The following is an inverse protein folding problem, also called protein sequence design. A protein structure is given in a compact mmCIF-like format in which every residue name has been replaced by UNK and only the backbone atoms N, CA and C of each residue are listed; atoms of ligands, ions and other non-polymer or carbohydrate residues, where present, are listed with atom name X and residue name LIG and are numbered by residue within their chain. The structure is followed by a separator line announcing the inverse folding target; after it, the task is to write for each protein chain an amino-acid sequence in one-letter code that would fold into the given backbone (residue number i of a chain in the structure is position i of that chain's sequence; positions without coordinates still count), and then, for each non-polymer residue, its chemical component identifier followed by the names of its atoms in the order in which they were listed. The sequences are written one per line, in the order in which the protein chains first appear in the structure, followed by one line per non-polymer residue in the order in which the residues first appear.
data_IF_881807795248
#
_entry.id   IF_881807795248
#
_cell.length_a   1.000
_cell.length_b   1.000
_cell.length_c   1.000
_cell.angle_alpha   90.00
_cell.angle_beta   90.00
_cell.angle_gamma   90.00
#
_symmetry.space_group_name_H-M   'P 1'
#
loop_
_entity.id
_entity.type
_entity.pdbx_description
1 polymer ?
#
# COMPACT_ATOMS: atom_id res chain seq x y z
N UNK A 1 -40.57 6.70 69.27
CA UNK A 1 -40.93 6.63 67.50
C UNK A 1 -40.14 5.52 66.81
N UNK A 2 -40.08 3.99 68.08
CA UNK A 2 -41.16 3.37 67.57
C UNK A 2 -40.98 2.43 66.85
N UNK A 3 -40.77 1.11 66.53
CA UNK A 3 -40.87 0.34 67.81
C UNK A 3 -40.02 -0.89 67.02
N UNK A 4 -40.07 -1.82 68.17
CA UNK A 4 -38.83 -2.68 68.43
C UNK A 4 -39.41 -4.07 68.37
N UNK A 5 -39.00 -5.39 67.70
CA UNK A 5 -39.29 -7.24 67.84
C UNK A 5 -40.39 -7.80 67.60
N UNK A 6 -39.51 -9.03 67.33
CA UNK A 6 -40.67 -10.10 67.10
C UNK A 6 -39.89 -11.19 66.47
N UNK A 7 -38.76 -11.88 67.07
CA UNK A 7 -38.54 -13.69 66.84
C UNK A 7 -39.59 -14.37 66.76
N UNK A 8 -39.73 -15.65 66.21
CA UNK A 8 -39.96 -17.10 66.75
C UNK A 8 -39.54 -18.21 65.48
N UNK A 9 -38.85 -18.74 65.44
CA UNK A 9 -38.71 -20.16 65.23
C UNK A 9 -38.76 -21.44 66.38
N UNK A 10 -39.26 -22.49 65.59
CA UNK A 10 -39.10 -23.61 65.36
C UNK A 10 -40.30 -24.51 64.67
N UNK A 11 -39.67 -25.04 63.98
CA UNK A 11 -39.44 -26.86 64.54
C UNK A 11 -38.98 -28.18 63.09
N UNK A 12 -37.99 -28.64 63.77
CA UNK A 12 -37.54 -30.29 63.03
C UNK A 12 -38.63 -31.13 62.75
N UNK A 13 -39.06 -31.77 61.42
CA UNK A 13 -39.20 -33.34 61.34
C UNK A 13 -39.20 -33.52 59.77
N UNK A 14 -38.83 -34.84 59.13
CA UNK A 14 -38.00 -35.98 59.58
C UNK A 14 -38.30 -36.76 58.17
N UNK A 15 -36.61 -37.60 57.92
CA UNK A 15 -37.40 -38.59 56.99
C UNK A 15 -36.45 -38.75 55.58
N UNK A 16 -35.36 -38.25 55.42
CA UNK A 16 -34.89 -39.81 54.37
C UNK A 16 -35.66 -40.86 53.60
N UNK A 17 -35.57 -41.34 52.44
CA UNK A 17 -33.95 -42.03 52.25
C UNK A 17 -34.33 -41.89 50.10
N UNK A 18 -32.85 -41.97 49.46
CA UNK A 18 -32.28 -42.74 48.60
C UNK A 18 -32.95 -42.72 47.23
N UNK A 19 -32.36 -41.99 46.36
CA UNK A 19 -32.26 -42.67 44.84
C UNK A 19 -30.85 -42.20 44.27
N UNK A 20 -29.80 -43.13 44.67
CA UNK A 20 -28.78 -43.05 43.73
C UNK A 20 -28.23 -43.57 42.09
N UNK A 21 -27.69 -42.61 41.77
CA UNK A 21 -27.52 -42.76 39.89
C UNK A 21 -26.60 -41.58 39.73
N UNK A 22 -25.20 -41.85 39.84
CA UNK A 22 -23.87 -41.37 39.42
C UNK A 22 -23.49 -41.82 38.29
N UNK A 23 -23.18 -41.14 37.32
CA UNK A 23 -21.81 -41.10 36.40
C UNK A 23 -21.36 -39.32 35.62
N UNK A 24 -20.12 -39.24 36.54
CA UNK A 24 -19.50 -38.36 34.64
C UNK A 24 -19.83 -37.14 35.01
N UNK A 25 -18.96 -36.36 36.20
CA UNK A 25 -18.28 -35.08 35.68
C UNK A 25 -17.26 -34.98 34.46
N UNK A 26 -17.28 -33.26 33.82
CA UNK A 26 -16.57 -33.66 32.37
C UNK A 26 -16.40 -32.13 32.51
N UNK A 27 -15.16 -31.27 32.93
CA UNK A 27 -14.12 -29.93 33.01
C UNK A 27 -14.31 -29.06 31.31
N UNK A 28 -15.09 -27.91 31.38
CA UNK A 28 -15.08 -26.99 30.68
C UNK A 28 -14.10 -26.62 30.01
N UNK A 29 -13.54 -27.02 28.99
CA UNK A 29 -12.15 -26.31 28.65
C UNK A 29 -12.40 -25.88 27.15
N UNK A 30 -11.54 -24.93 26.65
CA UNK A 30 -11.09 -24.29 25.67
C UNK A 30 -12.14 -23.48 24.67
N UNK A 31 -11.90 -22.16 24.88
CA UNK A 31 -12.51 -21.05 24.29
C UNK A 31 -11.34 -21.15 22.64
N UNK A 32 -12.02 -21.63 21.95
CA UNK A 32 -11.16 -21.77 20.96
C UNK A 32 -11.52 -20.15 20.06
N UNK A 33 -10.61 -19.84 19.97
CA UNK A 33 -10.19 -18.28 18.93
C UNK A 33 -10.41 -19.03 17.76
N UNK A 34 -10.92 -18.57 17.17
CA UNK A 34 -11.40 -18.72 15.66
C UNK A 34 -10.33 -18.11 14.69
N UNK A 35 -8.92 -19.02 14.62
CA UNK A 35 -8.28 -18.45 14.03
C UNK A 35 -9.04 -18.27 12.02
N UNK A 36 -8.95 -17.00 11.90
CA UNK A 36 -9.28 -17.07 10.65
C UNK A 36 -8.75 -17.90 9.24
N UNK A 37 -9.22 -18.96 9.65
CA UNK A 37 -9.04 -19.41 7.74
C UNK A 37 -8.89 -19.18 6.54
N UNK A 38 -7.75 -18.91 5.86
CA UNK A 38 -7.85 -18.10 4.58
C UNK A 38 -8.87 -18.73 3.73
N UNK A 39 -9.68 -18.01 3.21
CA UNK A 39 -10.20 -18.77 2.00
C UNK A 39 -9.53 -19.26 0.99
N UNK A 40 -9.21 -20.41 1.20
CA UNK A 40 -8.38 -20.78 -0.29
C UNK A 40 -8.98 -20.92 -1.49
N UNK A 41 -9.24 -19.73 -2.18
CA UNK A 41 -9.80 -20.16 -3.13
C UNK A 41 -9.20 -21.55 -4.11
N UNK A 42 -9.88 -22.37 -4.98
CA UNK A 42 -9.50 -23.32 -5.25
C UNK A 42 -8.63 -23.64 -6.51
N UNK A 43 -8.78 -22.16 -7.36
CA UNK A 43 -7.25 -21.99 -8.50
C UNK A 43 -6.22 -22.08 -8.06
N UNK A 44 -4.93 -22.56 -8.34
CA UNK A 44 -4.00 -22.37 -8.31
C UNK A 44 -3.64 -20.27 -9.15
N UNK A 45 -3.19 -19.76 -8.08
CA UNK A 45 -2.67 -18.41 -8.83
C UNK A 45 -1.66 -18.70 -9.70
N UNK A 46 -1.93 -18.28 -11.30
CA UNK A 46 -1.07 -17.87 -12.26
C UNK A 46 -0.10 -16.39 -12.06
N UNK A 47 0.73 -16.65 -11.70
CA UNK A 47 1.87 -15.63 -11.12
C UNK A 47 1.70 -14.80 -12.65
N UNK A 48 2.03 -14.99 -14.04
CA UNK A 48 2.12 -14.15 -15.18
C UNK A 48 1.27 -13.37 -15.50
N UNK A 49 0.19 -14.26 -16.00
CA UNK A 49 -1.19 -13.57 -16.00
C UNK A 49 -1.57 -12.32 -14.73
N UNK A 50 -1.15 -12.61 -13.49
CA UNK A 50 -1.59 -11.65 -12.63
C UNK A 50 -0.76 -9.90 -12.53
N UNK A 51 0.39 -10.58 -12.53
CA UNK A 51 1.51 -9.52 -12.95
C UNK A 51 1.56 -8.74 -13.95
N UNK A 52 0.86 -9.89 -14.98
CA UNK A 52 0.57 -8.88 -16.95
C UNK A 52 -0.80 -7.38 -16.46
N UNK A 53 -1.08 -7.75 -15.33
CA UNK A 53 -2.38 -6.45 -15.27
C UNK A 53 -1.57 -5.38 -14.42
N UNK A 54 -0.49 -5.44 -14.47
CA UNK A 54 0.24 -4.36 -13.47
C UNK A 54 1.18 -3.62 -14.27
N UNK A 55 1.74 -2.80 -14.07
CA UNK A 55 3.08 -1.90 -14.50
C UNK A 55 3.86 -1.19 -14.23
N UNK A 56 5.42 -0.64 -14.00
CA UNK A 56 6.29 0.00 -13.07
C UNK A 56 5.94 -0.44 -11.45
N UNK A 57 6.37 0.56 -10.68
CA UNK A 57 6.36 -0.09 -9.50
C UNK A 57 5.14 -0.73 -8.51
N UNK A 58 3.94 -0.39 -8.94
CA UNK A 58 2.93 -1.28 -8.04
C UNK A 58 3.02 -3.28 -8.47
N UNK A 59 3.66 -3.21 -10.21
CA UNK A 59 3.84 -4.83 -10.28
C UNK A 59 4.63 -5.42 -9.25
N UNK A 60 6.12 -4.63 -9.86
CA UNK A 60 7.19 -4.99 -8.67
C UNK A 60 6.74 -5.34 -7.43
N UNK A 61 6.22 -4.23 -6.50
CA UNK A 61 5.70 -4.49 -5.37
C UNK A 61 4.74 -5.81 -5.05
N UNK A 62 3.51 -6.08 -5.89
CA UNK A 62 2.78 -6.84 -5.93
C UNK A 62 3.55 -8.65 -6.17
N UNK A 63 4.66 -8.60 -6.84
CA UNK A 63 5.68 -9.63 -7.04
C UNK A 63 6.54 -9.61 -6.02
N UNK A 64 6.60 -9.03 -5.00
CA UNK A 64 7.41 -8.96 -3.74
C UNK A 64 6.22 -9.19 -3.03
N UNK A 65 4.94 -9.01 -2.56
CA UNK A 65 4.04 -9.00 -1.36
C UNK A 65 3.95 -10.50 -1.97
N UNK A 66 3.33 -11.19 -2.97
CA UNK A 66 3.59 -12.84 -3.33
C UNK A 66 4.61 -13.38 -2.87
N UNK A 67 5.57 -13.50 -3.17
CA UNK A 67 6.81 -13.50 -3.08
C UNK A 67 7.11 -14.03 -1.18
N UNK A 68 6.76 -12.72 -0.42
CA UNK A 68 6.61 -12.85 0.55
C UNK A 68 5.88 -13.73 1.87
N UNK A 69 4.75 -13.79 1.34
CA UNK A 69 3.52 -14.42 1.80
C UNK A 69 2.69 -15.43 1.05
N UNK A 70 3.20 -16.44 0.10
CA UNK A 70 2.83 -17.55 -0.49
C UNK A 70 3.83 -18.70 0.09
N UNK A 71 3.32 -19.40 0.52
CA UNK A 71 3.79 -21.06 0.91
C UNK A 71 4.49 -21.65 0.15
N UNK A 72 3.97 -21.69 -1.34
CA UNK A 72 4.54 -22.39 -2.45
C UNK A 72 6.26 -21.65 -2.64
N UNK A 73 7.10 -22.54 -2.75
CA UNK A 73 8.79 -22.16 -2.74
C UNK A 73 8.89 -22.07 -4.11
N UNK A 74 7.72 -22.98 -5.05
CA UNK A 74 7.83 -22.79 -6.66
C UNK A 74 7.53 -20.98 -7.00
N UNK A 75 6.65 -21.02 -6.28
CA UNK A 75 5.98 -19.59 -6.77
C UNK A 75 6.83 -18.50 -6.23
N UNK A 76 7.40 -18.47 -4.84
CA UNK A 76 7.84 -17.36 -4.28
C UNK A 76 9.48 -17.14 -5.53
N UNK A 77 9.97 -17.95 -5.69
CA UNK A 77 11.04 -17.97 -6.38
C UNK A 77 10.73 -17.55 -8.29
N UNK A 78 10.07 -17.46 -8.44
CA UNK A 78 9.38 -17.22 -10.00
C UNK A 78 8.62 -15.81 -9.44
N UNK A 79 8.32 -15.30 -8.89
CA UNK A 79 7.78 -14.14 -8.01
C UNK A 79 8.50 -13.30 -8.11
N UNK A 80 9.90 -13.33 -7.80
CA UNK A 80 11.31 -13.09 -7.12
C UNK A 80 11.73 -12.47 -8.54
N UNK A 81 11.89 -13.86 -9.87
CA UNK A 81 12.74 -13.63 -10.83
C UNK A 81 11.98 -12.58 -11.13
N UNK A 82 10.29 -12.69 -11.73
CA UNK A 82 9.75 -12.01 -12.57
C UNK A 82 10.44 -10.44 -11.98
N UNK A 83 10.17 -10.23 -10.63
CA UNK A 83 10.51 -9.11 -9.86
C UNK A 83 12.16 -8.35 -9.97
N UNK A 84 12.80 -9.34 -10.61
CA UNK A 84 14.38 -8.80 -10.53
C UNK A 84 13.97 -8.40 -11.97
N UNK A 85 13.52 -9.40 -12.98
CA UNK A 85 13.50 -8.39 -14.29
C UNK A 85 12.99 -7.37 -14.45
N UNK A 86 11.54 -7.37 -14.11
CA UNK A 86 10.78 -5.53 -13.80
C UNK A 86 12.02 -4.55 -13.43
N UNK A 87 12.55 -5.33 -12.34
CA UNK A 87 13.27 -4.10 -11.52
C UNK A 87 14.24 -3.58 -12.71
N UNK A 88 15.10 -4.37 -13.16
CA UNK A 88 16.32 -4.27 -14.48
C UNK A 88 15.94 -3.21 -15.75
N UNK A 89 14.49 -3.40 -15.56
CA UNK A 89 14.06 -1.99 -16.70
C UNK A 89 14.04 -0.85 -16.20
N UNK A 90 14.05 -0.26 -14.91
CA UNK A 90 14.40 0.84 -14.34
C UNK A 90 15.57 1.51 -13.88
N UNK A 91 15.41 2.46 -12.83
CA UNK A 91 16.70 2.49 -12.29
C UNK A 91 16.31 3.24 -10.69
N UNK A 92 15.56 2.34 -10.52
CA UNK A 92 15.68 1.68 -8.25
C UNK A 92 16.45 0.56 -8.30
N UNK A 93 18.27 1.25 -8.20
CA UNK A 93 18.94 0.30 -7.27
C UNK A 93 18.48 -0.10 -5.89
N UNK A 94 17.81 0.49 -4.84
CA UNK A 94 17.08 -0.17 -3.10
C UNK A 94 16.42 -1.31 -3.57
N UNK A 95 15.48 -1.28 -4.69
CA UNK A 95 14.22 -2.19 -5.04
C UNK A 95 15.20 -3.28 -5.31
N UNK A 96 16.52 -3.36 -6.42
CA UNK A 96 17.49 -4.53 -7.02
C UNK A 96 18.32 -4.83 -5.72
N UNK A 97 18.48 -4.37 -5.09
CA UNK A 97 19.04 -4.98 -4.10
C UNK A 97 18.18 -5.45 -2.76
N UNK A 98 16.83 -5.31 -2.45
CA UNK A 98 15.90 -5.93 -2.21
C UNK A 98 15.74 -7.53 -2.58
N UNK A 99 15.51 -7.54 -3.98
CA UNK A 99 15.35 -8.84 -4.63
C UNK A 99 16.07 -9.32 -4.67
N UNK A 100 17.30 -8.48 -5.09
CA UNK A 100 18.69 -9.61 -5.11
C UNK A 100 18.93 -10.69 -3.81
N UNK A 101 18.91 -9.77 -2.43
CA UNK A 101 19.05 -10.47 -1.25
C UNK A 101 18.00 -11.45 -0.69
N UNK A 102 16.56 -11.01 -1.58
CA UNK A 102 15.81 -12.07 -0.97
C UNK A 102 15.70 -13.10 -2.04
N UNK A 103 16.18 -13.10 -3.38
CA UNK A 103 16.38 -14.49 -4.13
C UNK A 103 17.63 -15.41 -3.38
N UNK A 104 18.57 -15.09 -2.20
CA UNK A 104 19.55 -15.51 -1.65
C UNK A 104 20.22 -16.35 -2.98
N UNK A 105 20.79 -16.30 -4.41
CA UNK A 105 21.32 -17.21 -5.26
C UNK A 105 20.35 -18.53 -5.58
N UNK A 106 19.20 -18.22 -5.16
CA UNK A 106 18.51 -19.66 -5.66
C UNK A 106 18.26 -19.53 -6.80
N UNK A 107 18.36 -18.54 -7.57
CA UNK A 107 18.18 -18.63 -8.85
C UNK A 107 19.60 -18.32 -9.67
N UNK A 108 20.25 -18.69 -8.99
CA UNK A 108 22.10 -18.60 -9.86
C UNK A 108 22.47 -17.25 -10.31
N UNK A 109 23.52 -17.61 -10.79
CA UNK A 109 24.68 -16.56 -10.73
C UNK A 109 24.07 -15.36 -12.00
N UNK A 110 22.83 -15.71 -12.89
CA UNK A 110 22.20 -14.81 -13.46
C UNK A 110 21.25 -13.84 -13.03
N UNK A 111 20.92 -14.13 -11.58
CA UNK A 111 19.89 -13.26 -10.80
C UNK A 111 21.24 -12.81 -9.65
N UNK A 112 22.57 -13.33 -9.63
CA UNK A 112 22.96 -12.32 -8.92
C UNK A 112 23.39 -10.97 -8.64
N UNK A 113 23.84 -10.04 -7.79
CA UNK A 113 23.46 -8.78 -7.62
C UNK A 113 25.13 -8.46 -8.66
N UNK A 114 24.39 -7.24 -9.61
CA UNK A 114 25.63 -6.77 -10.58
C UNK A 114 25.52 -5.74 -9.43
N UNK A 115 26.98 -5.00 -8.74
CA UNK A 115 27.27 -3.82 -8.48
C UNK A 115 27.62 -3.03 -9.50
N UNK A 116 28.42 -3.82 -10.63
CA UNK A 116 28.32 -2.74 -11.88
C UNK A 116 27.79 -1.41 -12.45
N UNK A 117 26.40 -2.66 -12.33
CA UNK A 117 24.81 -2.04 -13.23
C UNK A 117 23.96 -1.06 -11.84
N UNK A 118 24.63 -1.37 -10.68
CA UNK A 118 23.97 -0.22 -9.45
C UNK A 118 25.08 0.91 -9.70
N UNK A 119 26.18 1.16 -9.56
CA UNK A 119 26.79 2.04 -9.43
C UNK A 119 27.14 3.02 -11.31
N UNK A 120 26.86 1.92 -12.15
CA UNK A 120 26.47 2.74 -13.42
C UNK A 120 24.59 3.73 -13.46
N UNK A 121 23.65 2.60 -12.85
CA UNK A 121 22.34 3.49 -12.50
C UNK A 121 23.05 5.05 -11.70
N UNK A 122 23.54 4.55 -10.47
CA UNK A 122 23.74 5.93 -9.76
C UNK A 122 24.21 6.98 -10.46
N UNK A 123 25.54 6.83 -10.87
CA UNK A 123 26.07 7.86 -11.18
C UNK A 123 24.84 8.95 -12.67
N UNK A 124 24.99 7.96 -13.49
CA UNK A 124 23.33 8.50 -14.58
C UNK A 124 22.88 9.29 -13.15
N UNK A 125 22.11 8.98 -12.32
CA UNK A 125 21.00 9.71 -11.78
C UNK A 125 21.77 11.33 -11.38
N UNK A 126 23.04 11.17 -10.75
CA UNK A 126 23.59 12.18 -10.14
C UNK A 126 23.42 12.97 -11.42
N UNK A 127 24.34 12.61 -12.59
CA UNK A 127 24.67 13.84 -14.07
C UNK A 127 22.89 14.40 -14.36
N UNK A 128 21.78 13.28 -14.24
CA UNK A 128 20.36 14.08 -14.54
C UNK A 128 20.26 14.54 -13.57
N UNK A 129 20.59 14.43 -12.26
CA UNK A 129 19.70 15.36 -10.84
C UNK A 129 20.65 16.79 -11.42
N UNK A 130 21.93 16.67 -11.06
CA UNK A 130 22.61 18.18 -11.46
C UNK A 130 21.84 18.68 -13.37
N UNK A 131 21.76 18.19 -14.16
CA UNK A 131 20.93 19.00 -15.17
C UNK A 131 19.95 19.41 -15.25
N UNK A 132 19.10 18.62 -14.42
CA UNK A 132 17.99 19.07 -14.41
C UNK A 132 17.58 20.16 -12.89
N UNK A 133 18.53 19.97 -12.02
CA UNK A 133 19.07 21.61 -11.31
C UNK A 133 19.40 22.65 -11.89
N UNK A 134 20.01 22.52 -12.67
CA UNK A 134 20.49 23.62 -13.80
C UNK A 134 19.13 24.14 -14.52
N UNK A 135 18.60 23.41 -14.96
CA UNK A 135 17.57 23.78 -15.93
C UNK A 135 15.96 24.49 -15.13
N UNK A 136 15.80 24.03 -14.21
CA UNK A 136 14.68 24.54 -12.94
C UNK A 136 15.24 25.72 -12.55
N UNK A 137 16.60 25.75 -12.08
CA UNK A 137 17.19 27.48 -12.01
C UNK A 137 17.16 28.33 -12.95
N UNK A 138 17.45 27.72 -14.36
CA UNK A 138 17.67 28.98 -15.02
C UNK A 138 15.44 29.12 -15.32
N UNK A 139 14.82 28.00 -15.42
CA UNK A 139 13.52 28.49 -15.14
C UNK A 139 12.57 29.46 -14.72
N UNK A 140 13.49 29.37 -13.42
CA UNK A 140 13.20 30.57 -12.11
C UNK A 140 13.92 31.47 -12.00
N UNK A 141 14.97 31.84 -12.87
CA UNK A 141 15.61 32.90 -13.13
C UNK A 141 14.94 33.55 -14.54
N UNK A 142 13.97 33.23 -15.05
CA UNK A 142 13.18 33.30 -16.47
C UNK A 142 11.62 33.59 -15.64
N UNK A 143 11.58 33.58 -14.75
CA UNK A 143 10.37 33.46 -14.33
C UNK A 143 8.82 32.84 -15.08
N UNK A 144 9.20 32.03 -15.66
CA UNK A 144 8.04 31.36 -16.86
C UNK A 144 7.69 30.14 -16.19
N UNK A 145 6.52 30.43 -15.65
CA UNK A 145 5.37 29.11 -14.53
C UNK A 145 5.49 28.28 -15.46
N UNK A 146 5.71 27.72 -16.53
CA UNK A 146 5.32 26.50 -17.39
C UNK A 146 6.29 25.66 -17.38
N UNK A 147 7.28 26.32 -17.57
CA UNK A 147 8.86 25.49 -17.61
C UNK A 147 8.76 25.68 -15.87
N UNK A 148 9.14 25.86 -15.10
CA UNK A 148 8.67 26.13 -13.65
C UNK A 148 8.27 24.78 -13.22
N UNK A 149 7.09 24.58 -13.71
CA UNK A 149 6.02 23.55 -13.51
C UNK A 149 6.64 22.24 -13.87
N UNK A 150 6.70 22.03 -15.38
CA UNK A 150 7.56 21.07 -15.80
C UNK A 150 8.83 20.83 -15.33
N UNK A 151 9.74 21.58 -14.96
CA UNK A 151 10.87 21.25 -14.48
C UNK A 151 10.66 20.47 -12.78
N UNK A 152 9.98 21.36 -11.98
CA UNK A 152 9.62 20.19 -10.80
C UNK A 152 7.94 18.89 -10.86
N UNK A 153 7.95 18.63 -12.25
CA UNK A 153 7.22 17.42 -12.07
C UNK A 153 8.43 16.64 -12.92
N UNK A 154 9.67 17.22 -13.31
CA UNK A 154 10.18 16.32 -14.20
C UNK A 154 11.41 15.57 -12.84
N UNK A 155 11.50 16.67 -11.86
CA UNK A 155 12.15 15.81 -11.02
C UNK A 155 11.06 15.17 -10.13
N UNK A 156 9.75 15.03 -9.77
CA UNK A 156 8.46 14.19 -9.66
C UNK A 156 9.02 12.69 -10.02
N UNK A 157 8.82 12.89 -11.29
CA UNK A 157 9.33 11.73 -12.19
C UNK A 157 10.58 10.92 -11.92
N UNK A 158 11.96 11.95 -12.00
CA UNK A 158 12.84 11.63 -11.31
C UNK A 158 12.63 10.85 -10.02
N UNK A 159 12.69 11.05 -9.55
CA UNK A 159 13.09 10.98 -7.79
C UNK A 159 11.71 10.18 -7.89
N UNK A 160 10.55 9.41 -8.08
CA UNK A 160 10.19 8.49 -8.25
C UNK A 160 10.04 7.09 -9.15
N UNK A 161 11.38 7.52 -10.31
CA UNK A 161 11.94 6.22 -10.90
C UNK A 161 12.99 5.47 -9.66
N UNK A 162 14.10 6.11 -9.09
CA UNK A 162 15.01 6.79 -8.06
C UNK A 162 14.48 5.77 -6.98
N UNK A 163 12.89 5.76 -6.71
CA UNK A 163 12.16 5.12 -5.28
C UNK A 163 12.58 6.11 -4.05
N UNK A 164 13.04 7.43 -4.20
CA UNK A 164 12.85 8.81 -3.57
C UNK A 164 11.62 9.41 -3.40
N UNK A 165 10.57 8.32 -2.67
CA UNK A 165 8.68 8.81 -2.60
C UNK A 165 8.76 10.14 -2.35
N UNK A 166 9.22 10.19 -1.08
CA UNK A 166 9.32 11.56 0.03
C UNK A 166 9.49 12.43 -1.04
N UNK A 167 10.96 12.59 -1.90
CA UNK A 167 11.06 13.79 -2.33
C UNK A 167 10.35 13.79 -4.36
N UNK A 168 9.68 13.11 -4.30
CA UNK A 168 8.92 13.20 -5.46
C UNK A 168 7.75 13.38 -5.12
N UNK A 169 6.68 13.13 -4.35
CA UNK A 169 5.63 13.80 -3.76
C UNK A 169 5.73 15.01 -3.25
N UNK A 170 6.91 15.90 -3.05
CA UNK A 170 7.37 17.18 -2.67
C UNK A 170 7.22 17.87 -4.19
N UNK A 171 8.31 17.80 -4.62
CA UNK A 171 8.69 17.86 -6.04
C UNK A 171 7.24 17.79 -6.77
N UNK A 172 6.28 17.13 -6.60
CA UNK A 172 5.15 17.16 -7.61
C UNK A 172 3.79 18.23 -6.92
N UNK A 173 3.67 17.76 -5.42
CA UNK A 173 3.09 18.99 -4.86
C UNK A 173 3.99 20.96 -4.74
N UNK A 174 4.89 21.12 -5.26
CA UNK A 174 5.75 22.03 -5.45
C UNK A 174 5.26 22.25 -7.00
N UNK A 175 4.94 22.38 -7.66
CA UNK A 175 4.17 22.71 -9.22
C UNK A 175 2.83 23.70 -8.69
N UNK A 176 1.90 23.24 -7.51
CA UNK A 176 0.78 24.04 -7.23
C UNK A 176 1.08 25.43 -7.58
N UNK A 177 2.57 25.87 -7.08
CA UNK A 177 2.60 26.99 -7.11
C UNK A 177 2.56 27.92 -8.51
N UNK A 178 2.64 27.48 -9.38
CA UNK A 178 2.77 27.38 -11.10
C UNK A 178 1.73 26.59 -11.84
N UNK A 179 0.74 25.90 -10.86
CA UNK A 179 -0.81 25.42 -12.26
C UNK A 179 -1.50 27.43 -12.53
N UNK A 180 -1.62 26.84 -13.89
CA UNK A 180 -2.40 28.17 -14.31
C UNK A 180 -4.01 27.46 -14.95
N UNK A 181 -4.04 26.28 -15.04
CA UNK A 181 -5.43 25.56 -15.63
C UNK A 181 -5.52 24.63 -14.35
N UNK A 182 -6.87 24.08 -14.58
CA UNK A 182 -7.64 23.32 -14.04
C UNK A 182 -6.86 22.37 -14.36
N UNK A 183 -6.55 21.69 -15.35
CA UNK A 183 -5.80 20.43 -15.83
C UNK A 183 -4.59 20.22 -14.97
N UNK A 184 -3.55 21.59 -14.98
CA UNK A 184 -2.33 21.69 -14.26
C UNK A 184 -2.88 20.93 -12.69
N UNK A 185 -3.56 21.42 -11.97
CA UNK A 185 -3.79 20.82 -10.42
C UNK A 185 -4.45 19.20 -10.77
N UNK A 186 -5.26 18.93 -11.48
CA UNK A 186 -5.74 18.01 -11.30
C UNK A 186 -4.34 17.15 -11.67
N UNK A 187 -3.95 16.80 -12.75
CA UNK A 187 -2.51 16.49 -13.30
C UNK A 187 -1.41 16.02 -11.98
N UNK A 188 -1.42 17.65 -10.94
CA UNK A 188 -0.85 17.70 -10.15
C UNK A 188 -1.23 16.58 -8.55
N UNK A 189 -2.78 16.47 -8.32
CA UNK A 189 -3.28 15.36 -7.93
C UNK A 189 -3.42 14.42 -8.02
N UNK A 190 -3.45 13.85 -9.06
CA UNK A 190 -3.02 12.39 -9.60
C UNK A 190 -1.77 12.12 -9.30
N UNK A 191 -0.81 12.90 -9.51
CA UNK A 191 0.95 12.42 -9.13
C UNK A 191 1.19 12.10 -7.31
N UNK A 192 0.44 13.13 -6.98
CA UNK A 192 0.10 13.04 -5.67
C UNK A 192 -0.26 11.76 -4.85
N UNK A 193 -1.62 11.35 -5.12
CA UNK A 193 -2.05 10.56 -4.89
C UNK A 193 -1.51 9.17 -5.57
N UNK A 194 -0.84 8.84 -6.86
CA UNK A 194 -0.44 7.84 -7.02
C UNK A 194 1.18 8.06 -5.92
N UNK A 195 1.74 8.87 -5.55
CA UNK A 195 2.65 8.77 -4.72
C UNK A 195 2.36 8.56 -3.34
N UNK A 196 1.23 9.15 -2.62
CA UNK A 196 0.76 8.39 -1.24
C UNK A 196 0.41 7.33 -1.42
N UNK A 197 -0.45 6.78 -2.53
CA UNK A 197 -0.41 5.19 -2.02
C UNK A 197 0.51 4.35 -2.18
N UNK A 198 1.77 4.50 -3.00
CA UNK A 198 2.71 3.72 -2.45
C UNK A 198 3.79 3.88 -1.68
N UNK A 199 3.69 5.49 -0.55
CA UNK A 199 4.13 5.40 0.61
C UNK A 199 2.88 5.09 1.85
N UNK A 200 1.57 4.32 1.68
CA UNK A 200 0.87 3.88 2.52
C UNK A 200 0.16 5.22 2.94
N UNK A 201 0.21 5.94 2.41
CA UNK A 201 -0.29 7.54 3.53
C UNK A 201 -2.10 7.66 2.67
N UNK A 202 -2.83 6.93 2.95
CA UNK A 202 -4.27 7.30 2.57
C UNK A 202 -4.71 8.41 3.50
N UNK A 203 -4.95 9.14 4.13
CA UNK A 203 -4.75 10.24 4.71
C UNK A 203 -4.86 11.35 3.03
N UNK A 204 -3.28 11.88 2.63
CA UNK A 204 -3.30 12.39 1.70
C UNK A 204 -3.97 11.89 0.46
N UNK A 205 -4.01 10.81 0.16
CA UNK A 205 -5.63 10.26 -0.97
C UNK A 205 -6.66 11.44 -0.83
N UNK A 206 -7.04 10.65 0.10
CA UNK A 206 -8.36 11.55 0.43
C UNK A 206 -8.29 12.92 0.67
N UNK A 207 -7.61 13.38 0.62
CA UNK A 207 -6.71 14.88 0.72
C UNK A 207 -7.14 16.02 -0.66
N UNK A 208 -6.06 14.74 -1.34
CA UNK A 208 -6.00 15.34 -2.89
C UNK A 208 -6.97 14.78 -3.66
N UNK A 209 -7.62 13.48 -3.71
CA UNK A 209 -9.29 13.24 -4.18
C UNK A 209 -10.09 14.09 -3.53
N UNK A 210 -9.92 14.82 -2.89
CA UNK A 210 -11.40 16.13 -2.49
C UNK A 210 -10.91 17.27 -2.81
N UNK A 211 -9.25 17.55 -3.65
CA UNK A 211 -8.76 18.68 -3.87
C UNK A 211 -9.07 18.58 -5.00
N UNK A 212 -9.43 17.38 -6.14
CA UNK A 212 -9.63 17.15 -7.48
C UNK A 212 -10.77 17.13 -7.83
N UNK A 213 -11.41 16.90 -6.86
CA UNK A 213 -13.45 16.63 -7.03
C UNK A 213 -14.07 18.08 -7.30
N UNK A 214 -13.15 19.19 -6.43
CA UNK A 214 -13.30 20.74 -6.10
C UNK A 214 -13.38 21.50 -7.60
N UNK A 215 -13.42 20.69 -8.92
CA UNK A 215 -12.80 21.39 -9.74
C UNK A 215 -13.81 20.24 -11.27
N UNK A 216 -15.00 20.23 -11.36
CA UNK A 216 -15.48 19.11 -11.91
C UNK A 216 -15.80 19.25 -13.21
N UNK A 217 -16.13 20.83 -13.84
CA UNK A 217 -15.70 20.68 -15.18
C UNK A 217 -14.60 20.76 -15.66
N UNK A 218 -13.52 20.58 -15.48
CA UNK A 218 -12.13 19.84 -15.92
C UNK A 218 -12.23 18.48 -15.66
N UNK A 219 -12.18 17.60 -15.25
CA UNK A 219 -12.47 16.23 -15.16
C UNK A 219 -13.30 15.69 -15.94
N UNK A 220 -12.20 14.58 -17.18
CA UNK A 220 -13.04 13.61 -18.12
C UNK A 220 -13.35 12.44 -17.41
N UNK A 221 -14.17 11.63 -17.73
CA UNK A 221 -14.44 10.29 -17.17
C UNK A 221 -13.58 9.12 -16.97
N UNK A 222 -12.26 9.34 -17.76
CA UNK A 222 -11.53 8.64 -17.04
C UNK A 222 -10.75 8.91 -15.69
N UNK A 223 -10.57 10.33 -15.67
CA UNK A 223 -10.45 10.65 -14.52
C UNK A 223 -10.57 10.81 -13.28
N UNK A 224 -12.29 10.86 -13.23
CA UNK A 224 -13.25 10.24 -12.46
C UNK A 224 -13.09 9.40 -12.00
N UNK A 225 -13.34 8.68 -12.93
CA UNK A 225 -12.63 7.00 -12.38
C UNK A 225 -11.77 6.71 -11.96
N UNK A 226 -10.62 7.10 -12.13
CA UNK A 226 -9.69 7.16 -11.01
C UNK A 226 -9.28 7.69 -9.89
N UNK A 227 -9.81 8.76 -9.79
CA UNK A 227 -10.45 9.25 -8.32
C UNK A 227 -11.40 8.34 -7.64
N UNK A 228 -12.51 8.16 -8.45
CA UNK A 228 -13.05 7.10 -7.71
C UNK A 228 -13.02 5.78 -6.62
N UNK A 229 -11.35 5.05 -7.76
CA UNK A 229 -10.68 4.01 -7.31
C UNK A 229 -9.95 4.49 -5.66
N UNK A 230 -9.26 5.17 -6.38
CA UNK A 230 -8.27 5.91 -5.38
C UNK A 230 -8.95 6.10 -4.19
N UNK A 231 -10.18 6.62 -3.90
CA UNK A 231 -10.95 6.88 -3.32
C UNK A 231 -11.64 5.07 -2.37
N UNK A 232 -12.09 4.77 -3.35
CA UNK A 232 -12.46 3.19 -2.76
C UNK A 232 -11.56 2.49 -1.99
N UNK A 233 -10.47 2.77 -2.37
CA UNK A 233 -8.89 2.09 -2.28
C UNK A 233 -8.87 2.60 -0.71
N UNK A 234 -8.54 4.37 -0.61
CA UNK A 234 -8.69 4.35 0.84
C UNK A 234 -9.29 4.14 1.72
N UNK A 235 -10.91 3.73 0.93
CA UNK A 235 -11.74 3.36 2.44
C UNK A 235 -11.93 2.24 2.85
N UNK A 236 -10.82 1.16 1.65
CA UNK A 236 -10.76 -0.35 2.22
C UNK A 236 -9.85 -0.41 3.17
N UNK A 237 -8.83 0.13 2.96
CA UNK A 237 -7.15 0.24 3.94
C UNK A 237 -8.07 1.22 5.04
N UNK A 238 -9.04 1.98 5.39
CA UNK A 238 -9.43 2.65 6.65
C UNK A 238 -10.48 1.44 7.20
N UNK A 239 -10.92 0.38 6.65
CA UNK A 239 -11.77 -0.67 6.84
C UNK A 239 -13.42 -0.08 6.76
N UNK A 240 -13.51 0.49 5.99
CA UNK A 240 -14.57 1.53 5.82
C UNK A 240 -15.24 0.82 4.70
N UNK A 241 -15.38 -0.54 4.44
CA UNK A 241 -15.56 -1.40 3.30
C UNK A 241 -17.28 -0.89 2.64
N UNK A 242 -18.26 -0.82 3.35
CA UNK A 242 -19.40 0.09 3.10
C UNK A 242 -19.46 1.44 1.84
N UNK A 243 -18.04 1.66 2.46
CA UNK A 243 -18.04 3.33 1.88
C UNK A 243 -17.30 2.98 0.45
N UNK A 244 -16.42 2.05 0.78
CA UNK A 244 -15.47 1.44 -0.55
C UNK A 244 -16.26 1.12 -1.34
N UNK A 245 -17.24 0.20 -1.00
CA UNK A 245 -18.14 -0.92 -1.87
C UNK A 245 -19.01 0.52 -2.87
N UNK A 246 -19.27 1.23 -2.82
CA UNK A 246 -20.19 2.48 -3.00
C UNK A 246 -19.01 3.69 -3.73
N UNK A 247 -17.93 3.61 -4.11
CA UNK A 247 -17.06 3.99 -4.83
C UNK A 247 -16.81 3.33 -6.33
#
# INVERSE_FOLDING_TARGET
MDGIEGASNPTMEEMQANGTGGVDELPLTSTSTRKNRPIVSGEPLDIEAYAGLYTGRTKIKRLMFIANHCDNPGMQLEALRMAYDEIKKGENTHLYREVVQKIDGRLGPNYAMDAAWCSKIERKAEQRKEKLESELNAYRTNLIKESIRMGYNDFGDFYYAHGALGDAFKSYVRTRDYCTTSKHIIQMCLNAILVSIEMVQFSNVTSYVSKAEQTPEALDPPTVAKLCCAAGLAHLEAKKYKLAARK
#
